data_IF_605733698666
#
_entry.id   IF_605733698666
#
_cell.length_a   1.000
_cell.length_b   1.000
_cell.length_c   1.000
_cell.angle_alpha   90.00
_cell.angle_beta   90.00
_cell.angle_gamma   90.00
#
_symmetry.space_group_name_H-M   'P 1'
#
loop_
_entity.id
_entity.type
_entity.pdbx_description
1 polymer ?
#
# COMPACT_ATOMS: atom_id res chain seq x y z
N UNK A 1 -0.07 -2.21 25.45
CA UNK A 1 0.32 -2.39 25.16
C UNK A 1 0.27 -2.13 24.55
N UNK A 2 0.11 -2.78 24.31
CA UNK A 2 1.28 -2.77 23.23
C UNK A 2 1.69 -2.85 22.06
N UNK A 3 1.89 -3.45 22.77
CA UNK A 3 1.91 -3.14 21.33
C UNK A 3 2.05 -3.44 20.10
N UNK A 4 2.26 -2.92 19.68
CA UNK A 4 1.79 -3.09 18.77
C UNK A 4 3.10 -3.69 17.86
N UNK A 5 3.86 -4.00 18.00
CA UNK A 5 5.33 -3.96 17.88
C UNK A 5 4.83 -5.48 16.28
N UNK A 6 4.73 -4.93 15.37
CA UNK A 6 4.91 -6.14 14.12
C UNK A 6 3.48 -6.11 13.85
N UNK A 7 3.01 -5.63 14.44
CA UNK A 7 1.53 -5.14 14.14
C UNK A 7 1.34 -4.59 12.34
N UNK A 8 0.69 -4.79 11.31
CA UNK A 8 0.34 -4.32 10.10
C UNK A 8 -1.03 -3.99 9.90
N UNK A 9 -0.89 -2.67 9.13
CA UNK A 9 -2.08 -1.70 9.58
C UNK A 9 -2.40 -1.74 7.58
N UNK A 10 -3.76 -2.63 7.52
CA UNK A 10 -3.93 -3.04 6.17
C UNK A 10 -4.73 -1.23 5.52
N UNK A 11 -4.58 -1.09 4.37
CA UNK A 11 -4.78 0.02 3.40
C UNK A 11 -6.49 0.05 3.44
N UNK A 12 -7.04 1.72 3.66
CA UNK A 12 -8.32 1.76 2.99
C UNK A 12 -7.65 2.75 2.09
N UNK A 13 -8.68 2.86 0.94
CA UNK A 13 -8.84 3.96 0.33
C UNK A 13 -8.75 5.42 0.58
N UNK A 14 -8.80 6.01 1.92
CA UNK A 14 -8.86 6.81 2.51
C UNK A 14 -7.21 7.03 2.77
N UNK A 15 -7.04 5.98 3.49
CA UNK A 15 -5.22 5.92 3.92
C UNK A 15 -4.55 6.53 2.93
N UNK A 16 -4.85 5.13 1.15
CA UNK A 16 -3.97 5.61 0.64
C UNK A 16 -3.76 7.24 -0.57
N UNK A 17 -4.98 7.70 -0.12
CA UNK A 17 -5.19 8.86 -0.20
C UNK A 17 -4.50 9.60 0.01
N UNK A 18 -4.34 9.65 1.97
CA UNK A 18 -3.49 10.39 2.42
C UNK A 18 -1.95 10.39 2.15
N UNK A 19 -1.38 9.41 1.87
CA UNK A 19 -0.19 9.18 2.03
C UNK A 19 0.10 9.66 0.59
N UNK A 20 -0.78 9.17 -0.73
CA UNK A 20 -0.23 9.79 -1.97
C UNK A 20 -0.04 11.89 -2.07
N UNK A 21 -1.10 12.19 -1.02
CA UNK A 21 -1.16 13.89 -0.82
C UNK A 21 0.02 14.15 0.38
N UNK A 22 0.85 13.23 0.68
CA UNK A 22 1.52 13.92 1.60
C UNK A 22 2.76 13.50 1.21
N UNK A 23 4.12 14.34 1.13
CA UNK A 23 5.96 14.30 0.81
C UNK A 23 6.07 13.47 1.84
N UNK A 24 5.38 12.54 3.02
CA UNK A 24 6.34 11.91 3.49
C UNK A 24 6.52 10.50 3.02
N UNK A 25 7.74 10.02 3.02
CA UNK A 25 7.95 8.53 2.60
C UNK A 25 7.22 7.38 3.08
N UNK A 26 5.92 6.93 2.86
CA UNK A 26 5.63 5.93 3.72
C UNK A 26 6.02 4.20 2.99
N UNK A 27 6.19 3.21 3.71
CA UNK A 27 6.56 2.18 3.01
C UNK A 27 5.02 1.09 2.99
N UNK A 28 4.91 0.78 1.87
CA UNK A 28 3.77 -0.02 1.44
C UNK A 28 4.24 -1.55 1.11
N UNK A 29 3.60 -2.12 1.56
CA UNK A 29 3.53 -3.66 1.72
C UNK A 29 2.18 -4.76 1.03
N UNK A 30 2.89 -5.73 0.33
CA UNK A 30 2.02 -6.50 -0.40
C UNK A 30 2.64 -8.02 -0.22
N UNK A 31 2.23 -8.96 0.46
CA UNK A 31 2.65 -10.10 0.47
C UNK A 31 4.00 -9.99 0.72
N UNK A 32 4.37 -9.45 1.81
CA UNK A 32 5.94 -9.19 2.36
C UNK A 32 6.82 -8.54 1.46
N UNK A 33 6.17 -8.31 0.51
CA UNK A 33 7.28 -7.51 -0.57
C UNK A 33 7.00 -6.20 -0.55
N UNK A 34 7.94 -5.26 -0.32
CA UNK A 34 7.87 -3.45 -0.88
C UNK A 34 7.81 -3.50 -2.06
N UNK A 35 6.47 -2.34 -1.54
CA UNK A 35 5.37 -1.79 -3.42
C UNK A 35 5.67 -0.46 -3.10
N UNK A 36 5.59 0.29 -4.42
CA UNK A 36 4.98 1.34 -4.44
C UNK A 36 3.53 1.85 -5.17
N UNK A 37 3.18 2.24 -4.91
CA UNK A 37 1.33 2.89 -5.71
C UNK A 37 1.57 4.03 -6.74
N UNK A 38 1.56 2.99 -7.93
CA UNK A 38 1.62 4.15 -9.13
C UNK A 38 -0.22 4.84 -9.33
N UNK A 39 -1.04 3.86 -9.43
CA UNK A 39 -2.11 4.77 -9.40
C UNK A 39 -3.22 4.02 -8.88
N UNK A 40 -4.76 4.62 -8.58
CA UNK A 40 -5.44 3.15 -7.75
C UNK A 40 -6.66 3.69 -8.31
N UNK A 41 -7.64 2.90 -8.39
CA UNK A 41 -8.71 2.96 -9.04
C UNK A 41 -9.80 2.90 -7.49
N UNK A 42 -10.49 4.05 -7.45
CA UNK A 42 -11.44 4.37 -6.25
C UNK A 42 -12.63 3.49 -5.99
N UNK A 43 -13.08 3.63 -7.42
CA UNK A 43 -14.43 2.81 -8.62
C UNK A 43 -14.40 1.10 -8.09
N UNK A 44 -13.35 0.79 -8.08
CA UNK A 44 -13.17 -0.71 -7.73
C UNK A 44 -11.83 -1.34 -6.92
N UNK A 45 -11.48 -0.81 -6.07
CA UNK A 45 -11.11 -0.32 -4.97
C UNK A 45 -9.05 -1.44 -5.55
N UNK A 46 -9.15 -1.08 -6.60
CA UNK A 46 -7.46 -1.47 -7.21
C UNK A 46 -6.67 -0.26 -7.02
N UNK A 47 -5.50 -0.92 -6.73
CA UNK A 47 -4.49 -0.50 -7.04
C UNK A 47 -2.96 -0.73 -7.35
N UNK A 48 -2.72 -0.16 -8.37
CA UNK A 48 -1.55 -0.50 -9.36
C UNK A 48 -0.46 -0.70 -8.52
N UNK A 49 0.62 -1.40 -8.59
CA UNK A 49 1.76 -1.24 -7.83
C UNK A 49 2.63 -1.72 -8.66
N UNK A 50 4.08 -1.28 -8.29
CA UNK A 50 5.31 -1.73 -8.73
C UNK A 50 6.10 -2.41 -7.41
N UNK A 51 6.81 -3.33 -7.49
CA UNK A 51 7.50 -4.28 -6.54
C UNK A 51 8.83 -3.61 -6.55
N UNK A 52 9.34 -3.59 -5.71
CA UNK A 52 10.95 -2.40 -5.31
C UNK A 52 11.62 -3.50 -5.69
N UNK A 53 11.81 -4.62 -5.72
CA UNK A 53 12.59 -5.86 -5.84
C UNK A 53 13.19 -6.12 -6.60
N UNK A 54 12.09 -6.16 -8.21
CA UNK A 54 12.15 -6.36 -8.88
C UNK A 54 11.05 -5.38 -10.20
N UNK A 55 11.04 -4.94 -9.84
CA UNK A 55 10.43 -3.47 -10.68
C UNK A 55 8.91 -4.14 -11.46
N UNK A 56 8.39 -5.52 -11.36
CA UNK A 56 7.27 -5.89 -11.88
C UNK A 56 5.95 -4.82 -11.20
N UNK A 57 4.84 -4.96 -11.83
CA UNK A 57 3.96 -4.53 -11.78
C UNK A 57 2.61 -5.52 -11.47
N UNK A 58 1.46 -4.68 -10.36
CA UNK A 58 0.57 -5.58 -10.33
C UNK A 58 -0.60 -5.13 -10.10
N UNK A 59 -1.70 -5.51 -10.05
CA UNK A 59 -3.31 -4.90 -9.69
C UNK A 59 -3.77 -5.51 -8.74
N UNK A 60 -3.77 -4.88 -7.79
CA UNK A 60 -4.25 -5.95 -6.40
C UNK A 60 -5.51 -4.77 -5.32
N UNK A 61 -6.16 -5.87 -4.74
CA UNK A 61 -7.02 -5.02 -4.17
C UNK A 61 -6.29 -4.03 -2.73
N UNK A 62 -6.92 -3.34 -2.99
CA UNK A 62 -6.22 -1.94 -2.20
C UNK A 62 -6.32 -2.51 -0.50
N UNK A 63 -6.76 -3.34 -0.11
CA UNK A 63 -7.16 -3.59 1.48
C UNK A 63 -6.51 -4.73 1.55
N UNK A 64 -5.93 -5.34 0.64
CA UNK A 64 -4.67 -6.54 0.66
C UNK A 64 -2.86 -5.85 0.50
N UNK A 65 -2.92 -4.45 0.74
CA UNK A 65 -1.71 -3.63 0.82
C UNK A 65 -1.36 -3.39 2.50
N UNK A 66 -0.86 -3.02 3.43
CA UNK A 66 -0.27 -2.67 4.48
C UNK A 66 0.59 -2.03 4.76
N UNK A 67 1.13 -1.39 5.67
CA UNK A 67 2.00 -0.67 6.07
C UNK A 67 2.83 -1.03 6.95
#
# INVERSE_FOLDING_TARGET
MLLKKGMSFYMTLKRINNILSTDEKIDVFYKNRPVWIQSISSKENIAKIGYVDDFDEDDVDISDLYE
#
